data_IF_069368579044
#
_entry.id   IF_069368579044
#
_cell.length_a   1.000
_cell.length_b   1.000
_cell.length_c   1.000
_cell.angle_alpha   90.00
_cell.angle_beta   90.00
_cell.angle_gamma   90.00
#
_symmetry.space_group_name_H-M   'P 1'
#
loop_
_entity.id
_entity.type
_entity.pdbx_description
1 polymer ?
#
# COMPACT_ATOMS: atom_id res chain seq x y z
N UNK A 1 -8.00 -12.28 2.17
CA UNK A 1 -8.52 -13.72 1.51
C UNK A 1 -8.81 -13.63 -0.15
N UNK A 2 -10.16 -13.19 -0.18
CA UNK A 2 -10.49 -12.86 -1.99
C UNK A 2 -10.49 -11.40 -2.23
N UNK A 3 -10.49 -11.46 -3.56
CA UNK A 3 -10.42 -10.49 -4.33
C UNK A 3 -9.00 -10.17 -4.99
N UNK A 4 -8.90 -9.47 -6.36
CA UNK A 4 -8.01 -9.59 -6.89
C UNK A 4 -7.47 -7.90 -6.89
N UNK A 5 -6.69 -7.86 -8.38
CA UNK A 5 -6.27 -6.29 -8.34
C UNK A 5 -7.81 -4.81 -9.13
N UNK A 6 -8.54 -5.83 -9.10
CA UNK A 6 -9.60 -4.80 -9.36
C UNK A 6 -10.90 -4.86 -7.89
N UNK A 7 -10.26 -5.74 -6.90
CA UNK A 7 -11.27 -5.72 -5.97
C UNK A 7 -11.43 -3.92 -5.23
N UNK A 8 -12.31 -4.33 -4.13
CA UNK A 8 -12.53 -2.77 -3.41
C UNK A 8 -11.19 -2.65 -2.55
N UNK A 9 -10.92 -3.69 -2.22
CA UNK A 9 -9.58 -3.24 -1.15
C UNK A 9 -8.54 -2.20 -2.07
N UNK A 10 -8.41 -3.21 -3.37
CA UNK A 10 -7.14 -2.64 -3.89
C UNK A 10 -7.18 -1.26 -4.44
N UNK A 11 -8.41 -1.26 -5.07
CA UNK A 11 -8.78 0.49 -5.56
C UNK A 11 -8.20 1.67 -4.78
N UNK A 12 -9.23 1.29 -3.40
CA UNK A 12 -9.42 2.21 -2.27
C UNK A 12 -7.91 2.31 -1.42
N UNK A 13 -7.20 1.36 -1.66
CA UNK A 13 -5.33 1.27 -0.97
C UNK A 13 -4.87 2.17 -1.95
N UNK A 14 -4.85 1.82 -3.06
CA UNK A 14 -4.16 2.65 -4.32
C UNK A 14 -4.48 3.82 -4.17
N UNK A 15 -6.08 4.34 -4.02
CA UNK A 15 -6.22 5.90 -3.72
C UNK A 15 -5.58 6.59 -2.86
N UNK A 16 -5.49 5.76 -1.41
CA UNK A 16 -5.01 6.32 -0.60
C UNK A 16 -3.41 5.78 -0.28
N UNK A 17 -2.31 5.42 -1.15
CA UNK A 17 -1.27 5.70 -1.41
C UNK A 17 -0.96 4.33 -0.31
N UNK A 18 -1.52 3.65 0.14
CA UNK A 18 -1.22 2.68 1.19
C UNK A 18 -1.57 0.80 0.69
N UNK A 19 -0.09 0.69 1.41
CA UNK A 19 0.02 -1.06 1.22
C UNK A 19 -1.08 -1.75 1.09
N UNK A 20 -1.32 -2.84 -0.07
CA UNK A 20 -2.44 -3.51 0.05
C UNK A 20 -2.03 -4.84 -0.97
N UNK A 21 -2.30 -5.99 0.38
CA UNK A 21 -2.26 -7.55 -0.86
C UNK A 21 -3.63 -8.14 -0.62
N UNK A 22 -3.99 -8.02 -1.29
CA UNK A 22 -5.16 -8.71 -2.22
C UNK A 22 -5.23 -10.19 -1.80
N UNK A 23 -6.03 -11.05 -1.97
CA UNK A 23 -6.34 -12.34 -2.72
C UNK A 23 -5.43 -13.54 -1.93
N UNK A 24 -4.44 -13.03 -0.70
CA UNK A 24 -3.87 -14.11 0.11
C UNK A 24 -5.32 -15.32 0.85
N UNK A 25 -5.00 -16.23 -0.26
CA UNK A 25 -5.77 -17.36 0.05
C UNK A 25 -4.92 -18.26 0.74
N UNK A 26 -4.09 -18.38 1.41
CA UNK A 26 -3.45 -19.00 2.21
C UNK A 26 -3.49 -18.41 3.70
N UNK A 27 -4.43 -17.56 4.38
CA UNK A 27 -4.80 -16.71 5.24
C UNK A 27 -6.47 -17.31 5.63
N UNK A 28 -6.37 -17.85 7.00
CA UNK A 28 -8.35 -17.82 7.75
C UNK A 28 -7.97 -16.23 8.91
N UNK A 29 -9.49 -15.79 8.56
CA UNK A 29 -9.61 -14.74 9.67
C UNK A 29 -10.56 -15.44 10.61
N UNK A 30 -9.94 -15.59 11.93
CA UNK A 30 -11.06 -15.66 12.56
C UNK A 30 -11.67 -14.62 13.39
N UNK A 31 -12.29 -14.18 13.13
CA UNK A 31 -13.21 -12.76 13.78
C UNK A 31 -13.57 -12.55 15.45
N UNK A 32 -14.24 -13.95 15.61
CA UNK A 32 -14.48 -14.04 17.25
C UNK A 32 -13.62 -14.09 17.93
N UNK A 33 -12.14 -15.12 17.43
CA UNK A 33 -11.18 -15.58 18.30
C UNK A 33 -10.54 -14.03 18.58
N UNK A 34 -10.75 -13.22 17.28
CA UNK A 34 -9.21 -12.03 16.79
C UNK A 34 -8.14 -12.89 16.46
N UNK A 35 -8.17 -13.82 15.75
CA UNK A 35 -6.84 -14.65 15.10
C UNK A 35 -6.88 -14.81 14.10
N UNK A 36 -6.07 -14.60 13.48
CA UNK A 36 -5.36 -14.71 11.74
C UNK A 36 -4.33 -15.88 11.65
N UNK A 37 -4.78 -17.03 11.00
CA UNK A 37 -3.77 -18.22 11.06
C UNK A 37 -3.13 -18.39 9.52
N UNK A 38 -2.09 -18.37 9.11
CA UNK A 38 -1.40 -18.35 7.78
C UNK A 38 -1.13 -19.48 7.73
N UNK A 39 -1.38 -20.47 6.38
CA UNK A 39 -0.87 -21.59 6.24
C UNK A 39 0.57 -22.17 6.38
N UNK A 40 1.18 -22.11 6.83
CA UNK A 40 2.29 -22.67 7.90
C UNK A 40 2.44 -22.49 8.98
N UNK A 41 1.32 -22.70 9.85
CA UNK A 41 0.41 -22.85 11.38
C UNK A 41 0.55 -21.68 11.57
N UNK A 42 1.55 -20.58 11.22
CA UNK A 42 1.66 -19.64 11.66
C UNK A 42 0.30 -18.94 12.53
N UNK A 43 -0.15 -18.49 13.20
CA UNK A 43 -1.20 -18.15 14.14
C UNK A 43 -0.62 -16.28 14.50
N UNK A 44 -1.49 -15.19 14.29
CA UNK A 44 -1.60 -13.82 14.72
C UNK A 44 -2.69 -13.53 15.40
N UNK A 45 -2.18 -12.78 16.66
CA UNK A 45 -3.17 -12.17 17.11
C UNK A 45 -3.18 -10.94 17.31
N UNK A 46 -4.36 -10.16 17.81
CA UNK A 46 -4.52 -8.71 18.23
C UNK A 46 -3.18 -7.81 18.78
N UNK A 47 -2.53 -7.02 17.83
CA UNK A 47 -1.19 -6.51 18.73
C UNK A 47 0.00 -7.06 18.12
N UNK A 48 0.00 -8.35 17.60
CA UNK A 48 1.82 -8.88 16.93
C UNK A 48 1.59 -7.44 15.89
N UNK A 49 2.66 -7.81 15.60
CA UNK A 49 3.21 -7.29 14.10
C UNK A 49 3.85 -7.94 13.12
N UNK A 50 2.89 -7.42 12.27
CA UNK A 50 3.02 -7.85 10.70
C UNK A 50 3.89 -6.88 10.12
N UNK A 51 4.23 -7.25 8.55
CA UNK A 51 5.18 -6.16 7.54
C UNK A 51 4.70 -6.82 6.47
N UNK A 52 4.52 -6.00 5.38
CA UNK A 52 4.01 -6.28 4.10
C UNK A 52 4.41 -5.54 3.11
N UNK A 53 4.90 -6.05 1.82
CA UNK A 53 5.34 -5.26 0.55
C UNK A 53 4.13 -5.77 -0.47
N UNK A 54 3.63 -4.71 -0.65
CA UNK A 54 2.81 -4.79 -1.57
C UNK A 54 2.95 -4.73 -3.25
N UNK A 55 4.30 -4.48 -3.73
CA UNK A 55 5.23 -5.00 -4.42
C UNK A 55 5.29 -5.72 -4.84
N UNK A 56 6.23 -6.70 -4.21
CA UNK A 56 6.02 -8.36 -4.40
C UNK A 56 4.81 -9.19 -4.06
N UNK A 57 3.84 -8.97 -3.13
CA UNK A 57 3.00 -9.38 -2.87
C UNK A 57 3.11 -10.18 -1.39
N UNK A 58 4.44 -9.85 -0.89
CA UNK A 58 4.95 -10.85 0.42
C UNK A 58 4.71 -10.52 1.44
N UNK A 59 4.72 -11.33 3.15
CA UNK A 59 3.64 -10.69 3.94
C UNK A 59 5.29 -11.20 4.72
N UNK A 60 5.75 -10.32 5.78
CA UNK A 60 6.77 -10.76 6.42
C UNK A 60 6.47 -10.88 8.42
N UNK A 61 7.56 -11.50 8.66
CA UNK A 61 6.63 -11.87 10.18
C UNK A 61 7.73 -10.67 10.80
N UNK A 62 6.68 -10.39 12.20
CA UNK A 62 7.39 -8.99 13.06
C UNK A 62 7.35 -7.79 11.93
N UNK A 63 8.14 -6.79 12.90
CA UNK A 63 8.16 -5.77 12.53
C UNK A 63 9.61 -5.37 12.06
N UNK A 64 9.56 -5.08 10.65
CA UNK A 64 10.62 -4.68 9.54
C UNK A 64 10.83 -3.22 9.38
N UNK A 65 12.25 -3.06 9.49
CA UNK A 65 12.94 -1.08 9.31
C UNK A 65 12.12 -0.54 8.15
N UNK A 66 11.50 0.18 8.14
CA UNK A 66 10.60 0.79 6.74
C UNK A 66 11.62 2.02 6.59
N UNK A 67 12.18 2.34 5.51
CA UNK A 67 12.72 3.41 5.14
C UNK A 67 11.33 4.35 4.74
N UNK A 68 11.35 5.89 4.98
CA UNK A 68 10.63 6.36 4.45
C UNK A 68 11.28 6.95 2.90
N UNK A 69 10.45 6.93 1.88
CA UNK A 69 10.98 7.81 0.63
C UNK A 69 10.93 8.83 0.54
N UNK A 70 12.39 9.13 0.12
CA UNK A 70 13.10 10.91 0.18
C UNK A 70 13.23 10.85 -1.17
N UNK A 71 12.78 12.56 -1.74
CA UNK A 71 12.82 12.98 -2.80
C UNK A 71 14.75 13.83 -2.61
N UNK A 72 15.12 12.99 -3.98
CA UNK A 72 16.41 13.83 -4.10
C UNK A 72 16.75 15.24 -4.97
N UNK A 73 17.59 15.81 -4.65
CA UNK A 73 17.74 16.75 -5.94
C UNK A 73 17.33 16.44 -7.41
N UNK A 74 18.37 15.33 -7.27
CA UNK A 74 18.58 15.06 -8.80
C UNK A 74 17.35 14.32 -9.19
N UNK A 75 15.86 13.86 -8.53
CA UNK A 75 14.89 13.29 -8.88
C UNK A 75 14.05 14.75 -9.02
N UNK A 76 14.08 15.64 -8.60
CA UNK A 76 13.35 17.13 -8.39
C UNK A 76 13.73 17.18 -10.06
N UNK A 77 14.94 17.79 -10.16
CA UNK A 77 15.42 18.24 -11.31
C UNK A 77 14.90 17.45 -12.52
N UNK A 78 14.83 15.95 -12.35
CA UNK A 78 14.22 15.04 -13.08
C UNK A 78 12.90 15.46 -13.60
N UNK A 79 12.11 15.47 -12.58
CA UNK A 79 10.79 15.56 -12.88
C UNK A 79 10.55 16.51 -13.81
N UNK A 80 10.94 17.82 -13.21
CA UNK A 80 11.52 19.10 -13.67
C UNK A 80 11.31 19.10 -15.35
N UNK A 81 12.08 18.61 -15.79
CA UNK A 81 12.23 17.96 -17.63
C UNK A 81 10.95 17.11 -18.03
N UNK A 82 10.70 16.37 -16.84
CA UNK A 82 9.21 15.75 -17.27
C UNK A 82 8.22 16.60 -17.19
N UNK A 83 8.08 17.71 -16.66
CA UNK A 83 6.82 18.70 -16.79
C UNK A 83 6.88 19.49 -18.28
N UNK A 84 8.33 19.62 -18.47
CA UNK A 84 8.71 20.54 -19.36
C UNK A 84 7.97 19.66 -21.01
N UNK A 85 8.47 18.85 -21.06
CA UNK A 85 8.07 17.81 -22.57
C UNK A 85 6.80 17.20 -22.46
N UNK A 86 6.14 16.99 -21.24
CA UNK A 86 4.95 16.05 -20.90
C UNK A 86 3.23 17.43 -22.27
N UNK A 87 2.76 16.82 -22.71
CA UNK A 87 1.83 17.06 -23.15
C UNK A 87 0.35 17.19 -22.68
N UNK A 88 0.93 16.11 -21.82
CA UNK A 88 -0.88 15.71 -20.94
C UNK A 88 -0.58 16.32 -19.48
N UNK A 89 -1.91 16.87 -18.91
CA UNK A 89 -1.94 17.21 -17.54
C UNK A 89 -2.23 15.88 -16.88
N UNK A 90 -1.46 15.96 -15.43
CA UNK A 90 -1.33 14.91 -14.86
C UNK A 90 -2.60 15.68 -13.74
N UNK A 91 -3.38 14.92 -13.25
CA UNK A 91 -5.04 15.18 -12.47
C UNK A 91 -4.51 14.34 -11.17
N UNK A 92 -5.22 14.41 -10.27
CA UNK A 92 -5.88 13.94 -8.78
C UNK A 92 -6.96 13.98 -8.50
N UNK A 93 -6.71 12.66 -8.35
CA UNK A 93 -8.54 11.70 -7.91
C UNK A 93 -7.98 12.32 -6.29
N UNK A 94 -8.77 13.09 -5.86
CA UNK A 94 -9.12 13.84 -4.45
C UNK A 94 -10.29 13.47 -3.68
N UNK A 95 -11.02 13.18 -2.83
CA UNK A 95 -11.73 12.66 -2.01
C UNK A 95 -11.75 13.65 -0.79
N UNK A 96 -10.84 13.97 -0.72
CA UNK A 96 -10.58 14.99 0.86
C UNK A 96 -9.95 15.98 1.08
N UNK A 97 -9.90 17.25 1.63
CA UNK A 97 -9.33 18.27 1.61
C UNK A 97 -7.26 17.66 1.68
N UNK A 98 -7.50 16.80 2.64
CA UNK A 98 -5.67 16.51 3.24
C UNK A 98 -5.38 15.50 1.85
N UNK A 99 -6.22 15.20 1.06
CA UNK A 99 -5.71 14.20 -0.42
C UNK A 99 -5.21 15.08 -0.93
N UNK A 100 -5.87 16.10 -1.91
CA UNK A 100 -5.72 17.28 -2.48
C UNK A 100 -4.96 18.15 -2.15
N UNK A 101 -4.25 18.76 -0.60
CA UNK A 101 -2.96 19.00 -0.40
C UNK A 101 -1.75 18.20 -0.22
N UNK A 102 -1.67 16.68 -0.15
CA UNK A 102 -0.79 15.76 -0.52
C UNK A 102 -0.70 15.87 -1.84
N UNK A 103 -1.76 15.70 -3.20
CA UNK A 103 -1.58 15.26 -4.31
C UNK A 103 -0.64 16.63 -4.74
N UNK A 104 -0.56 17.96 -4.21
CA UNK A 104 -0.12 19.26 -4.75
C UNK A 104 1.11 19.19 -4.38
N UNK A 105 1.94 19.02 -3.35
CA UNK A 105 3.08 18.06 -2.82
C UNK A 105 3.79 17.42 -3.30
#
# INVERSE_FOLDING_TARGET
ERGGMTSHAAVVARGWGKTCISGATGIKVNEQDGVLECGAGRVYRRGDWVSLDGSEGKVYDGKLAVQAAKMTPEMEEFMGWVDEMRKLRVLANADTPEDAEKARE
#
